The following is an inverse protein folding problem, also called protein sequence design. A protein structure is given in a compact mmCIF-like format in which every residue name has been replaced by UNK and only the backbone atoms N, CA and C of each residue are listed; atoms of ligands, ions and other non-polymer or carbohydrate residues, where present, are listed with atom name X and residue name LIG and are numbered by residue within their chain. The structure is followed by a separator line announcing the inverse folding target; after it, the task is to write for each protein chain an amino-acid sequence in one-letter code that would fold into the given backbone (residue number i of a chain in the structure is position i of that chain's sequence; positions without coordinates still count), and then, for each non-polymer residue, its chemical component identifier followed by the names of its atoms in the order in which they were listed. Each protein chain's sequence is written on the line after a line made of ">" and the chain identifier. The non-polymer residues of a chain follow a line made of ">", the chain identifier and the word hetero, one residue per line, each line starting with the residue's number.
data_IF_822499012953
#
_entry.id   IF_822499012953
#
_cell.length_a   1.000
_cell.length_b   1.000
_cell.length_c   1.000
_cell.angle_alpha   90.00
_cell.angle_beta   90.00
_cell.angle_gamma   90.00
#
_symmetry.space_group_name_H-M   'P 1'
#
loop_
_entity.id
_entity.type
_entity.pdbx_description
1 polymer ?
#
# COMPACT_ATOMS: atom_id res chain seq x y z
N UNK A 1 -20.69 10.09 9.91
CA UNK A 1 -19.63 9.90 11.21
C UNK A 1 -20.63 8.78 11.40
N UNK A 2 -19.87 7.80 12.25
CA UNK A 2 -19.70 6.29 12.70
C UNK A 2 -19.16 5.84 13.60
N UNK A 3 -19.68 4.74 14.50
CA UNK A 3 -19.33 4.44 15.97
C UNK A 3 -18.62 2.75 15.10
N UNK A 4 -17.69 2.36 15.85
CA UNK A 4 -17.11 0.96 15.75
C UNK A 4 -16.49 0.64 16.72
N UNK A 5 -16.62 -0.59 17.52
CA UNK A 5 -15.95 -1.52 18.16
C UNK A 5 -14.20 -1.81 18.02
N UNK A 6 -13.35 -1.62 18.94
CA UNK A 6 -12.20 -2.17 18.64
C UNK A 6 -12.54 -3.69 19.83
N UNK A 7 -13.14 -4.63 19.07
CA UNK A 7 -13.11 -5.93 19.60
C UNK A 7 -11.79 -6.85 19.30
N UNK A 8 -11.49 -6.74 18.44
CA UNK A 8 -10.21 -7.59 18.36
C UNK A 8 -9.08 -7.35 19.20
N UNK A 9 -8.95 -5.63 19.99
CA UNK A 9 -7.56 -4.97 20.77
C UNK A 9 -6.75 -4.65 20.07
N UNK A 10 -7.23 -4.38 18.63
CA UNK A 10 -6.40 -3.84 18.16
C UNK A 10 -5.50 -2.55 18.36
N UNK A 11 -5.69 -1.88 19.18
CA UNK A 11 -4.91 -0.86 19.74
C UNK A 11 -5.19 0.15 18.69
N UNK A 12 -6.21 0.38 18.37
CA UNK A 12 -6.28 1.90 17.30
C UNK A 12 -6.15 3.04 17.95
N UNK A 13 -5.94 3.78 17.74
CA UNK A 13 -5.93 5.25 17.95
C UNK A 13 -6.50 6.54 17.14
N UNK A 14 -6.48 7.90 17.59
CA UNK A 14 -6.98 8.66 16.71
C UNK A 14 -5.73 8.89 15.57
N UNK A 15 -6.16 9.57 14.26
CA UNK A 15 -4.98 9.20 13.30
C UNK A 15 -4.98 7.86 12.66
N UNK A 16 -5.45 6.95 12.92
CA UNK A 16 -5.70 5.37 12.50
C UNK A 16 -6.50 5.71 11.26
N UNK A 17 -5.78 5.17 10.08
CA UNK A 17 -6.44 4.19 9.20
C UNK A 17 -7.05 3.27 9.40
N UNK A 18 -8.35 2.99 9.70
CA UNK A 18 -8.80 1.78 9.82
C UNK A 18 -9.79 1.07 8.54
N UNK A 19 -10.12 -0.38 7.93
CA UNK A 19 -10.97 -1.27 7.38
C UNK A 19 -11.90 -1.36 8.00
N UNK A 20 -13.54 -0.86 7.90
CA UNK A 20 -14.81 -1.13 8.47
C UNK A 20 -15.33 -1.85 7.48
N UNK A 21 -16.46 -1.95 7.68
CA UNK A 21 -17.75 -2.65 7.46
C UNK A 21 -18.88 -1.68 7.26
N UNK A 22 -19.19 -0.62 5.72
CA UNK A 22 -20.50 -0.11 6.10
C UNK A 22 -21.65 -1.02 4.99
N UNK A 23 -22.66 -1.24 5.42
CA UNK A 23 -23.69 -2.01 4.19
C UNK A 23 -23.17 -2.94 3.49
N UNK A 24 -22.34 -4.26 4.17
CA UNK A 24 -21.68 -4.97 4.05
C UNK A 24 -20.31 -4.73 3.09
N UNK A 25 -20.16 -3.40 2.46
CA UNK A 25 -18.67 -3.18 2.00
C UNK A 25 -17.74 -2.66 2.17
N UNK A 26 -16.26 -3.34 2.58
CA UNK A 26 -15.50 -2.99 3.25
C UNK A 26 -14.99 -1.44 2.64
N UNK A 27 -14.70 -0.42 3.97
CA UNK A 27 -14.53 0.81 3.19
C UNK A 27 -13.19 1.00 4.45
N UNK A 28 -12.20 2.02 4.09
CA UNK A 28 -11.49 2.56 4.53
C UNK A 28 -12.19 4.26 5.42
N UNK A 29 -12.17 3.42 6.62
CA UNK A 29 -12.16 4.78 7.74
C UNK A 29 -11.26 5.94 8.75
N UNK A 30 -11.40 6.97 8.76
CA UNK A 30 -10.22 7.56 9.73
C UNK A 30 -10.71 7.73 11.01
N UNK A 31 -10.09 7.31 12.08
CA UNK A 31 -10.20 7.37 13.38
C UNK A 31 -10.15 9.35 13.59
N UNK A 32 -11.41 9.72 14.16
CA UNK A 32 -11.55 10.87 14.48
C UNK A 32 -11.39 11.22 15.78
N UNK A 33 -11.99 10.12 16.58
CA UNK A 33 -11.87 10.45 18.27
C UNK A 33 -12.14 8.64 18.58
N UNK A 34 -11.85 8.61 20.06
CA UNK A 34 -11.58 7.52 20.35
C UNK A 34 -12.58 7.84 22.11
N UNK A 35 -14.01 6.72 22.16
CA UNK A 35 -14.42 6.94 23.63
C UNK A 35 -13.91 5.70 24.34
N UNK A 36 -13.31 5.64 25.47
CA UNK A 36 -13.56 4.29 26.00
C UNK A 36 -15.19 3.93 26.92
N UNK A 37 -15.43 3.23 26.42
CA UNK A 37 -16.92 2.70 26.96
C UNK A 37 -16.80 1.91 28.12
N UNK A 38 -17.96 2.71 28.90
CA UNK A 38 -17.49 2.16 30.27
C UNK A 38 -18.99 0.79 30.40
N UNK A 39 -18.90 -0.62 30.57
CA UNK A 39 -19.53 -1.14 30.23
C UNK A 39 -20.90 -1.49 31.39
N UNK A 40 -21.73 -0.35 31.76
CA UNK A 40 -22.84 0.24 32.21
C UNK A 40 -24.00 0.65 31.64
N UNK A 41 -24.09 0.45 30.01
CA UNK A 41 -25.10 0.61 29.27
C UNK A 41 -25.48 -0.22 28.63
N UNK A 42 -26.73 -1.07 29.00
CA UNK A 42 -26.92 -1.80 27.81
C UNK A 42 -26.94 -0.96 26.80
N UNK A 43 -26.42 -1.15 25.32
CA UNK A 43 -26.52 -0.77 24.44
C UNK A 43 -27.66 -1.71 23.63
N UNK A 44 -28.58 -1.01 23.30
CA UNK A 44 -30.08 -1.84 22.91
C UNK A 44 -29.35 -1.59 20.96
N UNK A 45 -27.82 -1.06 20.58
CA UNK A 45 -27.42 -1.23 18.90
C UNK A 45 -26.18 -1.90 19.10
N UNK A 46 -26.12 -2.87 18.16
CA UNK A 46 -24.70 -3.80 18.02
C UNK A 46 -24.10 -2.66 16.82
N UNK A 47 -23.15 -2.61 17.71
CA UNK A 47 -21.84 -1.76 17.45
C UNK A 47 -20.97 -2.55 16.12
N UNK A 48 -20.31 -2.25 14.45
CA UNK A 48 -20.04 -3.57 14.23
C UNK A 48 -18.11 -2.97 14.48
N UNK A 49 -17.74 -4.31 14.23
CA UNK A 49 -16.10 -3.92 14.62
C UNK A 49 -15.11 -3.65 13.47
N UNK A 50 -13.90 -3.10 13.75
CA UNK A 50 -12.86 -2.80 12.82
C UNK A 50 -12.25 -3.53 12.54
N UNK A 51 -12.09 -4.43 11.42
CA UNK A 51 -11.65 -5.35 10.93
C UNK A 51 -10.27 -5.74 10.90
N UNK A 52 -9.54 -4.11 10.74
CA UNK A 52 -8.03 -3.67 10.77
C UNK A 52 -7.53 -2.91 10.56
N UNK A 53 -6.80 -2.17 10.88
CA UNK A 53 -6.05 -1.42 10.94
C UNK A 53 -5.01 -1.57 9.60
N UNK A 54 -4.55 0.00 8.76
CA UNK A 54 -4.42 0.14 7.46
C UNK A 54 -3.27 0.80 7.47
N UNK A 55 -3.22 1.81 8.37
CA UNK A 55 -2.07 2.87 8.56
C UNK A 55 -2.13 3.56 9.90
N UNK A 56 -1.45 3.73 10.99
CA UNK A 56 -1.37 4.18 11.90
C UNK A 56 -0.96 5.81 12.03
N UNK A 57 -1.23 6.41 12.76
CA UNK A 57 -1.24 8.09 12.94
C UNK A 57 -0.44 8.56 11.93
N UNK A 58 -1.64 8.73 10.96
CA UNK A 58 -1.33 9.58 9.53
C UNK A 58 -1.41 11.05 10.03
N UNK A 59 -2.16 11.04 11.05
CA UNK A 59 -1.92 12.90 11.28
C UNK A 59 -1.98 13.17 12.99
N UNK A 60 -0.85 14.37 13.30
CA UNK A 60 -0.86 14.35 14.52
C UNK A 60 -2.33 15.32 15.25
N UNK A 61 -3.16 15.19 16.36
CA UNK A 61 -4.07 15.88 17.04
C UNK A 61 -4.37 17.15 16.76
N UNK A 62 -3.19 18.13 16.92
CA UNK A 62 -3.43 19.75 16.14
C UNK A 62 -3.83 19.58 14.58
N UNK A 63 -3.06 19.14 13.89
CA UNK A 63 -3.63 18.99 12.29
C UNK A 63 -5.19 18.50 11.91
N UNK A 64 -5.75 17.65 12.91
CA UNK A 64 -7.36 17.71 12.73
C UNK A 64 -8.04 18.87 13.15
N UNK A 65 -7.49 19.07 14.49
CA UNK A 65 -7.94 20.43 14.98
C UNK A 65 -8.03 21.96 14.11
N UNK A 66 -6.97 21.98 12.93
CA UNK A 66 -6.99 22.83 11.99
C UNK A 66 -7.53 22.45 10.49
N UNK A 67 -7.84 20.88 10.51
CA UNK A 67 -8.77 20.75 9.48
C UNK A 67 -10.15 21.02 9.60
N UNK A 68 -10.65 20.95 10.88
CA UNK A 68 -11.76 21.52 11.19
C UNK A 68 -11.73 22.82 11.17
N UNK A 69 -10.99 23.56 11.38
CA UNK A 69 -10.96 24.90 11.10
C UNK A 69 -11.02 25.62 10.23
N UNK A 70 -10.64 24.70 8.90
CA UNK A 70 -10.21 25.02 7.63
C UNK A 70 -11.91 24.63 6.98
N UNK A 71 -12.18 23.31 7.28
CA UNK A 71 -13.71 23.24 7.66
C UNK A 71 -14.88 24.24 6.87
N UNK A 72 -15.07 24.45 8.54
CA UNK A 72 -15.93 25.76 8.79
C UNK A 72 -15.33 27.02 8.50
N UNK A 73 -13.86 27.41 8.24
CA UNK A 73 -13.87 28.49 7.08
C UNK A 73 -14.30 28.93 5.85
N UNK A 74 -13.95 27.35 4.92
CA UNK A 74 -14.38 27.15 3.78
C UNK A 74 -15.68 26.68 4.06
N UNK A 75 -17.09 26.56 5.05
CA UNK A 75 -18.56 26.05 4.89
C UNK A 75 -18.52 24.78 3.90
N UNK A 76 -17.56 23.71 4.34
CA UNK A 76 -17.88 22.28 3.76
C UNK A 76 -17.47 21.39 4.84
N UNK A 77 -17.77 20.34 4.52
CA UNK A 77 -17.67 19.25 5.81
C UNK A 77 -16.76 18.79 5.96
N UNK A 78 -16.03 18.58 7.14
CA UNK A 78 -14.99 17.80 8.02
C UNK A 78 -14.28 16.69 7.10
N UNK A 79 -15.79 15.88 6.39
CA UNK A 79 -15.20 14.58 5.68
C UNK A 79 -14.38 14.76 4.33
N UNK A 80 -15.01 16.32 3.77
CA UNK A 80 -15.08 16.50 2.47
C UNK A 80 -13.23 17.19 2.76
N UNK A 81 -13.15 17.86 4.05
CA UNK A 81 -11.52 18.71 3.77
C UNK A 81 -10.68 17.76 4.57
N UNK A 82 -10.74 16.40 4.92
CA UNK A 82 -10.06 15.64 5.18
C UNK A 82 -9.69 14.98 3.98
N UNK A 83 -10.89 14.62 3.00
CA UNK A 83 -10.55 13.87 1.69
C UNK A 83 -9.52 14.72 0.85
N UNK A 84 -9.75 15.94 1.12
CA UNK A 84 -8.98 16.74 0.12
C UNK A 84 -7.28 17.50 0.89
N UNK A 85 -7.43 16.78 1.83
CA UNK A 85 -5.99 17.05 2.77
C UNK A 85 -5.00 15.52 2.73
N UNK A 86 -5.90 14.37 2.62
CA UNK A 86 -5.02 13.26 2.70
C UNK A 86 -5.07 12.51 1.15
N UNK A 87 -4.45 11.94 0.85
CA UNK A 87 -4.06 10.98 -0.63
C UNK A 87 -5.19 10.62 -1.07
N UNK A 88 -5.43 10.45 -2.28
CA UNK A 88 -6.62 10.50 -2.93
C UNK A 88 -6.90 8.32 -2.56
N UNK A 89 -7.73 8.25 -2.32
CA UNK A 89 -8.46 7.02 -2.02
C UNK A 89 -8.18 6.36 -0.57
N UNK A 90 -7.58 7.29 0.38
CA UNK A 90 -7.17 7.07 1.83
C UNK A 90 -8.13 6.72 3.14
N UNK A 91 -9.56 7.52 2.12
CA UNK A 91 -10.59 7.76 2.62
C UNK A 91 -11.70 7.24 2.16
N UNK A 92 -12.71 6.03 2.28
CA UNK A 92 -13.99 5.84 1.74
C UNK A 92 -13.65 4.48 0.26
N UNK A 93 -12.61 4.50 0.37
CA UNK A 93 -12.14 3.24 -0.90
C UNK A 93 -11.56 2.35 0.07
N UNK A 94 -11.16 1.03 -0.56
CA UNK A 94 -11.17 -0.32 0.16
C UNK A 94 -9.47 -0.35 -0.35
N UNK A 95 -8.78 0.20 -1.11
CA UNK A 95 -7.64 -0.36 -1.69
C UNK A 95 -6.29 1.11 -1.63
N UNK A 96 -5.91 1.39 -0.22
CA UNK A 96 -4.93 1.81 -0.03
C UNK A 96 -3.56 1.51 -0.60
N UNK A 97 -3.41 1.74 -1.67
CA UNK A 97 -1.82 1.40 -1.97
C UNK A 97 -0.95 1.49 -1.31
N UNK A 98 -0.81 1.63 0.23
CA UNK A 98 0.36 2.34 0.99
C UNK A 98 1.34 1.85 0.88
N UNK A 99 2.06 0.81 -0.21
CA UNK A 99 3.14 0.62 -0.60
C UNK A 99 3.48 1.80 -1.38
N UNK A 100 4.79 2.36 -1.09
CA UNK A 100 5.76 3.31 -1.59
C UNK A 100 6.07 2.45 -3.22
N UNK A 101 5.76 3.07 -4.34
CA UNK A 101 5.88 2.49 -5.05
C UNK A 101 7.42 1.93 -5.54
N UNK A 102 7.42 0.94 -5.49
CA UNK A 102 8.52 -0.17 -5.29
C UNK A 102 9.22 -0.18 -6.75
N UNK A 103 9.92 0.28 -7.62
CA UNK A 103 10.91 -0.04 -8.83
C UNK A 103 11.25 -1.79 -8.85
N UNK A 104 11.33 -1.77 -9.90
CA UNK A 104 12.30 -3.51 -9.96
C UNK A 104 13.27 -3.13 -10.73
N UNK A 105 14.61 -3.19 -10.09
CA UNK A 105 15.28 -3.63 -10.80
C UNK A 105 15.93 -5.10 -10.52
N UNK A 106 16.30 -5.35 -11.90
CA UNK A 106 17.04 -6.15 -12.79
C UNK A 106 18.63 -6.59 -12.62
N UNK A 107 19.15 -7.36 -11.78
CA UNK A 107 20.79 -7.45 -11.49
C UNK A 107 21.26 -9.01 -12.38
N UNK A 108 22.41 -9.24 -12.86
CA UNK A 108 22.61 -10.34 -13.14
C UNK A 108 23.03 -11.26 -11.94
N UNK A 109 22.84 -12.49 -11.63
CA UNK A 109 23.52 -13.02 -10.59
C UNK A 109 24.52 -14.02 -10.35
N UNK A 110 25.48 -13.21 -9.98
CA UNK A 110 27.05 -13.53 -10.33
C UNK A 110 27.41 -15.36 -10.02
N UNK A 111 26.46 -15.72 -8.88
CA UNK A 111 26.44 -16.58 -8.10
C UNK A 111 25.69 -18.05 -9.06
N UNK A 112 25.69 -17.59 -10.20
CA UNK A 112 24.45 -18.53 -11.13
C UNK A 112 26.00 -19.11 -12.17
N UNK A 113 27.02 -18.45 -12.67
CA UNK A 113 28.11 -18.45 -13.48
C UNK A 113 28.53 -20.15 -13.47
N UNK A 114 28.19 -20.87 -13.00
CA UNK A 114 28.31 -22.17 -12.97
C UNK A 114 27.61 -23.47 -13.97
N UNK A 115 26.17 -22.49 -14.72
CA UNK A 115 24.86 -23.28 -15.40
C UNK A 115 24.63 -22.25 -16.82
N UNK A 116 26.20 -22.43 -17.62
CA UNK A 116 26.52 -22.53 -18.94
C UNK A 116 25.57 -23.24 -19.56
N UNK A 117 24.89 -24.79 -19.19
CA UNK A 117 24.21 -25.49 -19.90
C UNK A 117 22.96 -25.19 -20.10
N UNK A 118 22.16 -24.14 -19.89
CA UNK A 118 20.54 -23.28 -20.10
C UNK A 118 20.79 -22.86 -21.73
N UNK A 119 20.26 -23.87 -22.82
CA UNK A 119 19.69 -23.35 -24.45
C UNK A 119 19.23 -21.67 -24.20
N UNK A 120 19.16 -20.61 -24.07
CA UNK A 120 18.91 -19.36 -24.03
C UNK A 120 18.53 -19.49 -25.75
N UNK A 121 17.47 -18.65 -26.13
CA UNK A 121 16.97 -18.17 -27.39
C UNK A 121 17.87 -16.67 -27.34
N UNK A 122 17.91 -16.48 -28.43
CA UNK A 122 18.29 -14.87 -29.06
C UNK A 122 18.26 -13.66 -28.64
N UNK A 123 16.79 -13.70 -28.03
CA UNK A 123 16.14 -12.90 -27.36
C UNK A 123 16.45 -12.41 -25.76
N UNK A 124 16.98 -13.96 -25.33
CA UNK A 124 17.21 -14.17 -23.63
C UNK A 124 18.73 -13.27 -23.58
N UNK A 125 19.46 -14.45 -24.72
CA UNK A 125 20.67 -13.77 -24.36
C UNK A 125 20.83 -12.38 -24.53
N UNK A 126 20.05 -11.41 -25.52
CA UNK A 126 20.65 -10.13 -25.81
C UNK A 126 19.44 -9.48 -24.43
N UNK A 127 19.18 -10.14 -23.81
CA UNK A 127 18.87 -9.43 -22.70
C UNK A 127 20.02 -9.83 -21.11
N UNK A 128 20.33 -11.16 -21.31
CA UNK A 128 21.43 -11.13 -20.44
C UNK A 128 22.29 -10.21 -21.02
N UNK A 129 23.26 -10.04 -21.79
CA UNK A 129 24.10 -9.34 -22.09
C UNK A 129 23.78 -7.54 -21.75
N UNK A 130 22.63 -7.64 -21.82
CA UNK A 130 22.68 -5.90 -21.85
C UNK A 130 22.49 -5.56 -20.22
N UNK A 131 21.69 -6.79 -19.23
CA UNK A 131 21.82 -6.16 -17.55
C UNK A 131 23.07 -6.48 -17.32
N UNK A 132 24.05 -7.57 -18.17
CA UNK A 132 25.72 -7.54 -17.47
C UNK A 132 26.11 -6.40 -17.97
N UNK A 133 25.89 -5.95 -18.68
CA UNK A 133 27.11 -4.70 -19.45
C UNK A 133 26.77 -3.44 -18.79
N UNK A 134 25.18 -3.28 -18.23
CA UNK A 134 25.03 -2.52 -17.34
C UNK A 134 24.54 -2.64 -15.66
N UNK A 135 25.52 -3.54 -15.39
CA UNK A 135 25.62 -4.02 -13.89
C UNK A 135 24.43 -3.94 -13.33
N UNK A 136 23.42 -4.29 -14.22
CA UNK A 136 21.60 -3.97 -14.13
C UNK A 136 20.55 -2.98 -14.65
N UNK A 137 19.49 -3.25 -14.18
CA UNK A 137 18.41 -2.66 -15.36
C UNK A 137 17.12 -2.46 -14.62
N UNK A 138 16.44 -1.38 -14.45
CA UNK A 138 14.87 -1.26 -14.65
C UNK A 138 14.02 -2.31 -15.52
N UNK A 139 13.10 -3.13 -14.33
CA UNK A 139 12.30 -4.05 -15.51
C UNK A 139 11.26 -3.02 -16.09
N UNK A 140 11.01 -1.69 -15.88
CA UNK A 140 9.86 -1.18 -16.69
C UNK A 140 11.15 -0.32 -17.73
N UNK A 141 12.43 -0.42 -17.69
CA UNK A 141 13.11 -0.10 -19.38
C UNK A 141 13.08 -1.07 -20.03
N UNK A 142 13.70 -2.41 -19.46
CA UNK A 142 13.98 -3.05 -20.57
C UNK A 142 12.52 -3.99 -20.88
N UNK A 143 11.46 -3.92 -20.65
CA UNK A 143 10.34 -3.82 -21.00
C UNK A 143 10.26 -2.81 -22.33
N UNK A 144 10.09 -0.98 -21.94
CA UNK A 144 10.21 -0.51 -22.99
C UNK A 144 10.86 -0.56 -24.54
N UNK A 145 12.40 -1.47 -24.09
CA UNK A 145 12.79 -1.69 -24.97
C UNK A 145 12.83 -3.52 -25.49
N UNK A 146 11.26 -3.35 -25.43
CA UNK A 146 10.69 -4.66 -26.44
C UNK A 146 11.31 -6.51 -25.36
N UNK A 147 11.58 -6.47 -24.58
CA UNK A 147 11.66 -7.47 -23.78
C UNK A 147 10.54 -7.84 -22.71
N UNK A 148 9.84 -8.78 -23.11
CA UNK A 148 8.82 -9.65 -22.11
C UNK A 148 9.08 -9.71 -20.85
N UNK A 149 8.23 -9.07 -19.69
CA UNK A 149 7.72 -9.74 -18.80
C UNK A 149 8.12 -11.42 -18.23
N UNK A 150 7.54 -12.16 -19.47
CA UNK A 150 7.43 -13.55 -19.26
C UNK A 150 9.28 -13.71 -19.65
N UNK A 151 9.87 -13.48 -20.35
CA UNK A 151 11.64 -13.42 -21.04
C UNK A 151 12.15 -12.97 -19.52
N UNK A 152 12.25 -11.96 -18.89
CA UNK A 152 12.49 -11.74 -17.63
C UNK A 152 12.57 -12.76 -16.37
N UNK A 153 11.09 -13.06 -16.24
CA UNK A 153 10.64 -14.32 -14.95
C UNK A 153 11.38 -15.29 -15.15
N UNK A 154 11.44 -16.03 -16.94
CA UNK A 154 11.95 -17.09 -16.68
C UNK A 154 13.54 -16.94 -16.54
N UNK A 155 14.31 -16.04 -16.83
CA UNK A 155 15.72 -16.08 -16.47
C UNK A 155 15.89 -16.01 -14.73
N UNK A 156 14.91 -15.38 -14.44
CA UNK A 156 14.96 -15.39 -12.67
C UNK A 156 14.52 -16.45 -12.20
N UNK A 157 13.28 -17.20 -13.01
CA UNK A 157 13.07 -18.88 -12.44
C UNK A 157 14.47 -19.78 -12.41
N UNK A 158 15.25 -19.32 -13.49
CA UNK A 158 16.62 -20.01 -13.73
C UNK A 158 17.66 -19.70 -12.96
N UNK A 159 17.40 -18.92 -12.44
CA UNK A 159 18.63 -18.27 -11.71
C UNK A 159 19.79 -17.15 -11.78
N UNK A 160 19.56 -16.81 -13.26
CA UNK A 160 20.51 -16.47 -14.08
C UNK A 160 20.58 -14.92 -13.56
N UNK A 161 18.87 -14.12 -13.79
CA UNK A 161 18.85 -12.62 -12.68
C UNK A 161 18.15 -12.91 -11.28
N UNK A 162 18.09 -11.69 -10.74
CA UNK A 162 18.16 -11.13 -9.74
C UNK A 162 17.27 -10.07 -9.79
N UNK A 163 15.64 -10.15 -8.84
CA UNK A 163 15.03 -9.59 -8.46
C UNK A 163 14.82 -8.77 -7.19
N UNK A 164 15.40 -7.10 -7.35
CA UNK A 164 15.44 -6.53 -6.08
C UNK A 164 14.81 -5.13 -6.01
N UNK A 165 14.18 -5.35 -5.24
CA UNK A 165 12.96 -3.94 -4.96
C UNK A 165 13.45 -2.80 -4.58
N UNK A 166 13.53 -1.69 -5.31
CA UNK A 166 14.01 -0.87 -5.08
C UNK A 166 13.20 0.76 -4.71
N UNK A 167 13.28 1.12 -3.88
CA UNK A 167 12.59 2.49 -4.02
C UNK A 167 12.86 3.67 -4.60
#
# INVERSE_FOLDING_TARGET
>A
RFDYLDEKYLGVDIGDIVLVRIKGRLVNGLVVEKNIFQNNSKAEFKYLSIEKIIEKTVFQPWWREWIVQMAIFYKVSELKMFKTALPPGWIGKSNIRSEISTKIWITFNNKGDNKLQYKLTDKQFSLLEKVKSQKGEWQSTLIKQGFSSQQINTLISKGILNKIKRQ
#
